data_IF_738142514711
#
_entry.id   IF_738142514711
#
_cell.length_a   1.000
_cell.length_b   1.000
_cell.length_c   1.000
_cell.angle_alpha   90.00
_cell.angle_beta   90.00
_cell.angle_gamma   90.00
#
_symmetry.space_group_name_H-M   'P 1'
#
loop_
_entity.id
_entity.type
_entity.pdbx_description
1 polymer ?
#
# COMPACT_ATOMS: atom_id res chain seq x y z
N UNK A 1 -4.47 5.17 -19.54
CA UNK A 1 -3.21 4.32 -19.63
C UNK A 1 -3.30 3.04 -20.13
N UNK A 2 -3.08 2.37 -21.40
CA UNK A 2 -3.27 1.66 -22.27
C UNK A 2 -2.75 0.38 -22.34
N UNK A 3 -2.79 -0.38 -21.19
CA UNK A 3 -1.74 -1.94 -20.83
C UNK A 3 -1.86 -2.75 -21.93
N UNK A 4 -1.41 -3.65 -23.19
CA UNK A 4 -1.18 -4.61 -22.79
C UNK A 4 -0.59 -5.78 -22.87
N UNK A 5 -1.38 -6.91 -23.26
CA UNK A 5 -0.51 -8.40 -22.78
C UNK A 5 -0.85 -8.61 -20.96
N UNK A 6 -1.96 -8.11 -20.57
CA UNK A 6 -2.20 -8.31 -18.85
C UNK A 6 -3.42 -9.05 -18.73
N UNK A 7 -4.08 -9.74 -17.68
CA UNK A 7 -5.10 -10.29 -17.13
C UNK A 7 -6.15 -8.95 -17.28
N UNK A 8 -5.75 -8.05 -16.92
CA UNK A 8 -6.61 -6.91 -16.44
C UNK A 8 -5.77 -5.20 -15.84
N UNK A 9 -6.24 -4.24 -15.74
CA UNK A 9 -6.01 -3.21 -15.36
C UNK A 9 -6.62 -2.94 -13.86
N UNK A 10 -6.18 -1.91 -13.27
CA UNK A 10 -6.61 -1.23 -12.58
C UNK A 10 -6.81 0.20 -12.75
N UNK A 11 -7.85 0.80 -12.52
CA UNK A 11 -8.13 2.42 -12.78
C UNK A 11 -8.34 2.64 -11.81
N UNK A 12 -7.75 3.93 -11.06
CA UNK A 12 -8.69 4.83 -10.03
C UNK A 12 -8.24 6.58 -10.42
N UNK A 13 -9.68 6.91 -10.94
CA UNK A 13 -10.69 8.51 -10.74
C UNK A 13 -11.34 8.41 -10.29
N UNK A 14 -11.96 9.83 -10.78
CA UNK A 14 -13.06 10.63 -10.07
C UNK A 14 -14.38 10.05 -9.90
N UNK A 15 -14.38 8.79 -11.13
CA UNK A 15 -15.35 7.99 -11.21
C UNK A 15 -15.19 6.52 -10.34
N UNK A 16 -13.75 6.56 -9.15
CA UNK A 16 -13.69 5.75 -8.30
C UNK A 16 -12.77 4.45 -8.93
N UNK A 17 -12.55 3.52 -8.16
CA UNK A 17 -11.60 2.32 -8.29
C UNK A 17 -11.86 1.28 -9.19
N UNK A 18 -11.73 0.87 -9.92
CA UNK A 18 -12.31 -0.66 -11.20
C UNK A 18 -11.02 -1.38 -11.32
N UNK A 19 -11.21 -2.75 -11.08
CA UNK A 19 -10.37 -3.58 -12.25
C UNK A 19 -11.30 -3.69 -13.42
N UNK A 20 -10.42 -3.56 -14.43
CA UNK A 20 -10.68 -3.98 -15.42
C UNK A 20 -10.47 -5.34 -15.97
N UNK A 21 -11.50 -6.51 -16.76
CA UNK A 21 -10.77 -7.60 -16.81
C UNK A 21 -10.75 -7.66 -18.63
N UNK A 22 -10.09 -8.63 -19.31
CA UNK A 22 -10.00 -8.78 -20.73
C UNK A 22 -11.10 -8.63 -21.41
N UNK A 23 -12.34 -8.97 -20.77
CA UNK A 23 -13.81 -8.87 -21.20
C UNK A 23 -14.68 -7.66 -21.25
N UNK A 24 -14.44 -7.08 -21.60
CA UNK A 24 -15.22 -5.09 -22.26
C UNK A 24 -16.44 -5.20 -20.97
N UNK A 25 -17.34 -6.25 -20.97
CA UNK A 25 -18.21 -6.53 -20.06
C UNK A 25 -18.10 -6.70 -18.94
N UNK A 26 -17.07 -7.15 -18.58
CA UNK A 26 -16.52 -7.69 -17.29
C UNK A 26 -16.13 -6.51 -16.61
N UNK A 27 -16.33 -5.52 -15.34
CA UNK A 27 -15.37 -5.07 -14.75
C UNK A 27 -15.95 -5.40 -13.03
N UNK A 28 -14.87 -5.34 -12.16
CA UNK A 28 -15.10 -5.23 -10.74
C UNK A 28 -15.16 -3.90 -10.40
N UNK A 29 -16.07 -3.59 -9.49
CA UNK A 29 -15.70 -2.38 -8.84
C UNK A 29 -15.66 -2.37 -7.13
N UNK A 30 -13.90 -1.68 -6.96
CA UNK A 30 -12.94 -1.96 -5.94
C UNK A 30 -13.00 -0.43 -4.93
N UNK A 31 -14.36 -0.01 -4.60
CA UNK A 31 -14.64 1.37 -3.94
C UNK A 31 -14.70 1.13 -2.52
N UNK A 32 -16.20 -0.05 -2.49
CA UNK A 32 -15.93 -0.78 -0.83
C UNK A 32 -14.54 -1.12 -0.50
N UNK A 33 -14.06 -1.97 -1.25
CA UNK A 33 -12.78 -2.50 -1.42
C UNK A 33 -11.69 -1.59 -0.49
N UNK A 34 -11.25 -0.70 -1.60
CA UNK A 34 -10.68 0.07 -0.77
C UNK A 34 -11.19 1.36 -0.33
N UNK A 35 -11.99 1.54 -0.07
CA UNK A 35 -12.61 2.56 1.33
C UNK A 35 -12.13 2.57 2.45
N UNK A 36 -11.55 3.90 2.39
CA UNK A 36 -10.50 4.42 3.66
C UNK A 36 -11.39 4.54 4.94
N UNK A 37 -11.73 3.67 6.08
CA UNK A 37 -12.73 3.43 6.68
C UNK A 37 -12.50 3.23 8.19
N UNK A 38 -12.94 2.76 9.54
CA UNK A 38 -13.06 2.32 10.65
C UNK A 38 -12.65 0.72 10.67
N UNK A 39 -11.22 -0.45 10.68
CA UNK A 39 -11.29 -1.02 10.52
C UNK A 39 -11.24 -2.30 12.43
N UNK A 40 -12.12 -2.65 12.58
CA UNK A 40 -12.09 -3.82 13.66
C UNK A 40 -10.81 -4.08 13.96
N UNK A 41 -9.82 -3.52 15.01
CA UNK A 41 -8.62 -4.73 15.48
C UNK A 41 -9.13 -5.88 15.90
N UNK A 42 -10.22 -6.66 16.21
CA UNK A 42 -10.49 -8.00 16.25
C UNK A 42 -12.09 -8.54 15.47
N UNK A 43 -11.67 -9.45 14.56
CA UNK A 43 -12.53 -9.76 13.85
C UNK A 43 -13.61 -11.37 14.19
N UNK A 44 -13.12 -11.60 15.24
CA UNK A 44 -13.08 -12.79 15.54
C UNK A 44 -14.65 -12.47 16.77
N UNK A 45 -15.92 -13.48 15.95
CA UNK A 45 -17.16 -13.23 16.70
C UNK A 45 -17.34 -13.40 18.11
N UNK A 46 -16.42 -13.83 18.67
CA UNK A 46 -16.35 -14.26 20.40
C UNK A 46 -17.59 -13.42 20.90
N UNK A 47 -18.56 -14.64 21.72
CA UNK A 47 -19.85 -14.08 22.70
C UNK A 47 -19.31 -13.50 23.63
N UNK A 48 -19.48 -11.69 23.48
CA UNK A 48 -18.58 -11.42 24.70
C UNK A 48 -19.55 -9.95 25.12
N UNK A 49 -20.46 -9.67 25.65
CA UNK A 49 -21.35 -8.28 25.50
C UNK A 49 -20.20 -7.40 26.31
N UNK A 50 -19.13 -7.36 26.02
CA UNK A 50 -18.39 -6.32 26.43
C UNK A 50 -18.09 -5.15 25.76
N UNK A 51 -19.40 -4.30 25.88
CA UNK A 51 -19.18 -2.88 24.78
C UNK A 51 -17.44 -2.30 24.76
N UNK A 52 -16.26 -2.62 24.01
CA UNK A 52 -15.47 -2.09 23.60
C UNK A 52 -15.61 -0.77 23.11
N UNK A 53 -15.45 0.37 24.44
CA UNK A 53 -15.53 1.49 23.78
C UNK A 53 -14.46 2.27 22.44
N UNK A 54 -15.57 2.64 21.90
CA UNK A 54 -14.53 3.34 20.32
C UNK A 54 -13.60 3.38 20.31
N UNK A 55 -12.59 3.69 21.26
CA UNK A 55 -11.20 3.76 21.53
C UNK A 55 -10.65 2.62 21.34
N UNK A 56 -11.24 1.21 21.93
CA UNK A 56 -10.05 0.06 22.42
C UNK A 56 -10.00 -1.09 21.22
N UNK A 57 -10.85 -0.72 19.92
CA UNK A 57 -10.56 -1.61 18.96
C UNK A 57 -10.14 -1.31 17.37
N UNK A 58 -10.43 0.08 17.07
CA UNK A 58 -10.31 0.26 15.65
C UNK A 58 -9.16 1.27 14.97
N UNK A 59 -8.51 0.68 13.86
CA UNK A 59 -7.81 0.92 13.01
C UNK A 59 -8.51 2.02 12.14
N UNK A 60 -8.03 3.44 12.15
CA UNK A 60 -8.54 4.31 11.45
C UNK A 60 -7.97 4.42 9.98
N UNK A 61 -8.66 4.71 9.07
CA UNK A 61 -8.33 5.38 7.96
C UNK A 61 -7.51 4.47 6.99
N UNK A 62 -7.88 3.20 7.22
CA UNK A 62 -7.76 1.80 6.62
C UNK A 62 -8.42 0.84 5.71
N UNK A 63 -8.37 0.37 4.42
CA UNK A 63 -9.07 -0.44 3.42
C UNK A 63 -9.25 -1.01 3.75
N UNK A 64 -10.02 -2.26 3.54
CA UNK A 64 -10.67 -3.76 3.66
C UNK A 64 -9.58 -4.66 3.39
N UNK A 65 -8.70 -4.17 2.92
CA UNK A 65 -7.47 -5.41 1.81
C UNK A 65 -6.72 -5.38 3.26
N UNK A 66 -6.16 -4.11 3.67
CA UNK A 66 -5.28 -3.77 4.86
C UNK A 66 -5.19 -5.04 6.43
N UNK A 67 -4.46 -5.92 6.15
CA UNK A 67 -3.88 -6.68 7.37
C UNK A 67 -4.05 -6.11 8.82
N UNK A 68 -4.70 -5.29 9.17
CA UNK A 68 -4.81 -4.40 10.21
C UNK A 68 -4.08 -5.49 11.59
N UNK A 69 -4.65 -6.74 11.65
CA UNK A 69 -4.17 -7.76 12.70
C UNK A 69 -2.46 -8.07 12.70
N UNK A 70 -1.98 -7.95 11.55
CA UNK A 70 -0.48 -7.59 12.28
C UNK A 70 0.01 -6.71 13.07
N UNK A 71 -0.79 -5.31 13.00
CA UNK A 71 -0.17 -4.02 13.68
C UNK A 71 -0.33 -3.82 15.11
N UNK A 72 0.27 -3.61 15.70
CA UNK A 72 1.04 -3.35 17.32
C UNK A 72 -0.62 -2.73 17.69
N UNK A 73 -1.58 -3.37 19.12
CA UNK A 73 -2.08 -3.22 19.45
C UNK A 73 -2.35 -1.24 19.72
N UNK A 74 -1.24 -0.95 20.19
CA UNK A 74 -0.68 0.69 20.59
C UNK A 74 -1.29 1.72 19.30
N UNK A 75 -0.69 0.79 18.27
CA UNK A 75 -1.66 1.50 17.05
C UNK A 75 -3.17 2.06 16.10
N UNK A 76 -4.30 1.39 17.88
CA UNK A 76 -5.39 1.57 18.00
C UNK A 76 -5.49 2.87 18.32
N UNK A 77 -6.56 3.60 17.52
CA UNK A 77 -7.01 5.16 17.84
C UNK A 77 -6.31 5.91 17.99
N UNK A 78 -4.86 5.74 16.71
CA UNK A 78 -4.40 6.52 16.46
C UNK A 78 -4.67 7.04 15.31
N UNK A 79 -4.13 7.88 14.80
CA UNK A 79 -4.48 8.42 12.56
C UNK A 79 -3.65 7.73 12.42
N UNK A 80 -4.05 7.33 10.53
CA UNK A 80 -2.77 6.90 9.97
C UNK A 80 -3.20 7.63 9.03
N UNK A 81 -1.96 7.70 7.85
CA UNK A 81 -1.77 8.76 7.08
C UNK A 81 -1.63 7.28 5.19
N UNK A 82 -2.41 8.25 4.31
CA UNK A 82 -1.76 7.66 3.21
C UNK A 82 -2.62 6.29 2.60
N UNK A 83 -3.68 6.32 2.98
CA UNK A 83 -4.83 5.08 3.11
C UNK A 83 -4.40 4.12 3.71
N UNK A 84 -3.56 4.43 5.11
CA UNK A 84 -3.48 3.52 5.66
C UNK A 84 -2.18 2.79 5.97
N UNK A 85 -1.63 3.33 5.22
CA UNK A 85 -0.10 2.57 4.89
C UNK A 85 0.97 2.94 5.85
N UNK A 86 0.87 4.34 6.74
CA UNK A 86 1.78 5.23 7.48
C UNK A 86 2.11 4.11 8.82
N UNK A 87 0.83 3.56 9.13
CA UNK A 87 1.74 2.41 10.30
C UNK A 87 2.37 1.36 10.44
N UNK A 88 1.84 0.18 8.98
CA UNK A 88 2.52 -0.52 8.77
C UNK A 88 3.96 -0.48 8.11
N UNK A 89 4.20 0.92 7.37
CA UNK A 89 5.54 1.11 7.49
C UNK A 89 6.48 1.13 8.61
N UNK A 90 5.72 2.37 9.88
CA UNK A 90 6.95 2.32 11.30
C UNK A 90 6.95 0.89 11.45
N UNK A 91 5.24 -0.35 11.47
CA UNK A 91 5.60 -1.73 11.97
C UNK A 91 6.94 -2.09 11.46
N UNK A 92 6.91 -2.04 10.21
CA UNK A 92 8.42 -2.56 9.27
C UNK A 92 9.51 -2.59 9.88
N UNK A 93 9.68 -1.19 9.74
CA UNK A 93 10.65 -0.59 10.01
C UNK A 93 10.96 -0.91 11.60
N UNK A 94 10.62 -1.07 12.56
CA UNK A 94 11.14 -1.29 13.68
C UNK A 94 11.12 -2.94 13.97
N UNK A 95 10.45 -3.67 13.32
CA UNK A 95 10.58 -5.08 13.58
C UNK A 95 11.66 -5.18 12.50
N UNK A 96 12.81 -4.59 11.59
CA UNK A 96 13.53 -4.66 10.57
C UNK A 96 15.05 -4.51 12.06
N UNK A 97 15.00 -3.23 12.57
CA UNK A 97 15.86 -2.58 13.26
C UNK A 97 15.96 -3.86 14.80
N UNK A 98 14.59 -4.68 15.04
CA UNK A 98 14.56 -5.82 16.01
C UNK A 98 15.56 -6.94 15.64
N UNK A 99 14.88 -7.62 14.56
CA UNK A 99 15.44 -8.99 14.24
C UNK A 99 16.17 -8.70 13.24
N UNK A 100 17.05 -7.27 12.73
CA UNK A 100 18.04 -7.36 11.46
C UNK A 100 17.74 -8.19 10.33
N UNK A 101 16.47 -8.35 10.41
CA UNK A 101 15.61 -9.17 8.82
C UNK A 101 15.56 -7.18 7.78
N UNK A 102 16.06 -8.01 6.19
CA UNK A 102 15.55 -7.32 5.53
C UNK A 102 14.39 -6.53 5.18
N UNK A 103 13.14 -5.30 5.43
CA UNK A 103 12.18 -4.83 5.25
C UNK A 103 11.56 -4.52 3.96
N UNK A 104 10.57 -5.44 3.60
CA UNK A 104 9.83 -5.17 2.09
C UNK A 104 9.97 -4.02 1.76
N UNK A 105 10.05 -3.10 2.38
CA UNK A 105 10.43 -1.34 1.89
C UNK A 105 11.83 -1.32 2.25
N UNK A 106 13.49 -1.84 1.36
CA UNK A 106 14.53 -1.67 1.74
C UNK A 106 15.33 -0.91 0.53
N UNK A 107 16.34 -0.56 0.95
CA UNK A 107 17.50 0.54 0.05
C UNK A 107 17.17 0.19 -1.54
N UNK A 108 17.64 -1.54 -1.70
CA UNK A 108 17.30 -1.53 -3.44
C UNK A 108 15.95 -1.14 -3.75
N UNK A 109 15.05 -1.65 -3.04
CA UNK A 109 13.20 -1.22 -3.61
C UNK A 109 13.37 0.43 -3.73
N UNK A 110 13.79 1.03 -2.38
CA UNK A 110 13.99 2.51 -2.89
C UNK A 110 14.89 3.16 -3.67
N UNK A 111 15.61 2.93 -4.26
CA UNK A 111 16.90 2.94 -5.62
C UNK A 111 15.63 2.86 -6.80
N UNK A 112 14.92 1.58 -7.03
CA UNK A 112 14.20 1.30 -8.18
C UNK A 112 12.61 2.33 -8.38
N UNK A 113 12.78 3.09 -6.73
CA UNK A 113 11.63 4.27 -7.33
C UNK A 113 11.95 5.53 -7.46
N UNK A 114 13.53 5.33 -6.76
CA UNK A 114 13.96 6.96 -7.24
C UNK A 114 14.96 7.27 -8.64
N UNK A 115 15.99 6.64 -8.41
CA UNK A 115 16.80 6.30 -9.92
C UNK A 115 16.38 6.61 -11.16
N UNK A 116 14.99 6.15 -11.69
CA UNK A 116 14.43 6.78 -12.94
C UNK A 116 14.01 8.07 -12.98
N UNK A 117 13.45 9.01 -11.61
CA UNK A 117 13.22 9.99 -11.86
C UNK A 117 14.52 10.90 -11.65
N UNK A 118 15.44 10.14 -11.04
CA UNK A 118 16.69 11.22 -11.60
C UNK A 118 17.29 11.11 -12.44
N UNK A 119 17.25 9.64 -13.04
CA UNK A 119 17.58 9.63 -14.99
C UNK A 119 16.41 10.35 -15.99
N UNK A 120 15.80 10.68 -15.36
CA UNK A 120 14.42 11.38 -16.04
C UNK A 120 15.19 12.68 -16.32
N UNK A 121 15.59 13.22 -15.39
CA UNK A 121 15.71 14.74 -14.86
C UNK A 121 16.88 14.98 -15.69
N UNK A 122 18.22 13.81 -15.63
CA UNK A 122 19.38 14.06 -16.59
C UNK A 122 19.02 14.32 -18.12
N UNK A 123 17.86 13.25 -18.32
CA UNK A 123 17.61 13.29 -19.92
C UNK A 123 16.61 14.45 -19.82
N UNK A 124 15.73 14.90 -19.27
CA UNK A 124 15.34 16.34 -19.77
C UNK A 124 16.12 17.56 -19.68
N UNK A 125 17.73 17.59 -18.97
CA UNK A 125 18.48 18.73 -19.09
C UNK A 125 19.75 18.42 -20.49
N UNK A 126 19.40 16.98 -20.54
CA UNK A 126 19.90 16.73 -22.11
C UNK A 126 19.21 16.86 -23.03
N UNK A 127 17.97 17.40 -23.58
CA UNK A 127 17.76 17.62 -24.39
C UNK A 127 16.02 16.19 -24.62
N UNK A 128 15.59 15.55 -23.80
CA UNK A 128 15.04 14.67 -23.58
C UNK A 128 15.73 13.34 -24.30
N UNK A 129 17.43 13.23 -24.80
CA UNK A 129 18.14 12.01 -24.75
C UNK A 129 17.32 10.90 -23.47
N UNK A 130 17.56 9.79 -24.52
CA UNK A 130 17.64 8.36 -23.88
C UNK A 130 18.72 8.04 -23.29
N UNK A 131 18.16 7.76 -21.90
CA UNK A 131 19.40 7.50 -20.87
C UNK A 131 18.83 6.31 -20.50
N UNK A 132 20.37 5.29 -20.05
CA UNK A 132 19.82 3.79 -19.42
C UNK A 132 19.45 3.92 -17.58
N UNK A 133 18.41 3.47 -17.06
CA UNK A 133 18.15 3.19 -15.96
C UNK A 133 19.15 1.69 -15.17
N UNK A 134 20.20 2.64 -14.54
CA UNK A 134 20.81 1.27 -13.66
C UNK A 134 20.17 0.63 -12.85
N UNK A 135 20.38 -0.63 -12.90
CA UNK A 135 19.67 -1.80 -12.17
C UNK A 135 20.71 -2.05 -11.04
N UNK A 136 20.38 -2.10 -9.63
CA UNK A 136 21.31 -2.47 -8.25
C UNK A 136 21.02 -3.78 -7.95
N UNK A 137 20.64 -4.32 -8.47
CA UNK A 137 20.25 -5.99 -8.11
C UNK A 137 19.63 -6.10 -6.45
N UNK A 138 19.08 -7.40 -6.46
CA UNK A 138 18.50 -7.18 -5.49
C UNK A 138 19.61 -7.37 -3.86
N UNK A 139 18.12 -7.29 -3.01
CA UNK A 139 18.85 -7.22 -1.13
C UNK A 139 19.72 -8.57 -1.18
N UNK A 140 20.75 -8.51 -0.42
CA UNK A 140 22.09 -9.60 -0.09
C UNK A 140 21.58 -10.26 1.53
#
# INVERSE_FOLDING_TARGET
MTLFGTEGSFEHNEAGAVWLTKDARSKERLDALLACEGRPARQDGGEDMDRVTASDGTHFGVSAVHPVERLPREFIGLPNGHAGAHQFLVDDFVRACISGETPPNNVWEAARYAVPGVIAHDSAMAGGTLLEIPDFGDPR
#
